data_IF_596115603606
#
_entry.id   IF_596115603606
#
_cell.length_a   1.000
_cell.length_b   1.000
_cell.length_c   1.000
_cell.angle_alpha   90.00
_cell.angle_beta   90.00
_cell.angle_gamma   90.00
#
_symmetry.space_group_name_H-M   'P 1'
#
loop_
_entity.id
_entity.type
_entity.pdbx_description
1 polymer ?
#
# COMPACT_ATOMS: atom_id res chain seq x y z
N UNK A 1 3.13 -13.07 -65.64
CA UNK A 1 2.38 -14.39 -65.53
C UNK A 1 3.06 -14.87 -64.02
N UNK A 2 2.42 -15.32 -62.77
CA UNK A 2 3.16 -16.08 -61.89
C UNK A 2 2.64 -17.04 -62.01
N UNK A 3 4.17 -18.22 -62.01
CA UNK A 3 3.70 -19.75 -61.75
C UNK A 3 2.61 -19.59 -60.47
N UNK A 4 1.79 -21.21 -61.39
CA UNK A 4 0.76 -21.35 -60.17
C UNK A 4 1.26 -22.35 -59.46
N UNK A 5 1.15 -22.27 -57.94
CA UNK A 5 1.87 -22.95 -56.85
C UNK A 5 1.52 -24.24 -57.17
N UNK A 6 2.42 -25.32 -56.83
CA UNK A 6 2.06 -26.80 -56.81
C UNK A 6 1.29 -27.39 -55.68
N UNK A 7 -0.05 -28.12 -56.12
CA UNK A 7 -0.81 -28.80 -54.73
C UNK A 7 -0.05 -28.76 -53.80
N UNK A 8 1.33 -29.51 -53.72
CA UNK A 8 2.02 -29.59 -52.49
C UNK A 8 2.48 -28.32 -51.69
N UNK A 9 2.61 -27.14 -52.38
CA UNK A 9 3.27 -26.33 -51.79
C UNK A 9 2.03 -25.16 -50.98
N UNK A 10 0.76 -25.18 -51.60
CA UNK A 10 -0.63 -25.24 -50.95
C UNK A 10 -0.79 -25.82 -49.76
N UNK A 11 -0.66 -27.44 -49.90
CA UNK A 11 -0.77 -28.03 -48.51
C UNK A 11 0.02 -27.54 -47.37
N UNK A 12 1.43 -27.38 -47.97
CA UNK A 12 2.57 -27.35 -47.03
C UNK A 12 2.65 -25.90 -46.16
N UNK A 13 1.92 -24.48 -46.61
CA UNK A 13 1.59 -23.25 -46.36
C UNK A 13 0.29 -23.80 -45.59
N UNK A 14 -0.87 -24.12 -45.80
CA UNK A 14 -1.93 -24.43 -45.02
C UNK A 14 -1.21 -25.08 -43.52
N UNK A 15 -0.33 -25.95 -44.10
CA UNK A 15 -0.10 -26.86 -42.49
C UNK A 15 0.68 -26.04 -41.85
N UNK A 16 1.67 -24.93 -42.33
CA UNK A 16 2.53 -24.02 -41.41
C UNK A 16 1.34 -22.51 -40.90
N UNK A 17 0.52 -22.58 -41.38
CA UNK A 17 -0.57 -21.59 -40.79
C UNK A 17 -1.37 -21.95 -39.88
N UNK A 18 -1.63 -23.52 -39.75
CA UNK A 18 -2.23 -23.63 -38.75
C UNK A 18 -1.36 -23.70 -37.38
N UNK A 19 -0.17 -24.20 -37.44
CA UNK A 19 0.74 -24.88 -36.81
C UNK A 19 0.90 -22.99 -35.80
N UNK A 20 0.99 -21.92 -36.53
CA UNK A 20 1.08 -20.58 -36.46
C UNK A 20 0.02 -20.46 -35.66
N UNK A 21 -1.73 -20.56 -36.17
CA UNK A 21 -2.94 -19.86 -35.60
C UNK A 21 -2.85 -20.98 -33.94
N UNK A 22 -2.37 -22.18 -34.41
CA UNK A 22 -2.17 -22.91 -33.19
C UNK A 22 -1.04 -22.26 -31.58
N UNK A 23 -0.20 -21.87 -31.87
CA UNK A 23 1.02 -21.03 -31.06
C UNK A 23 0.48 -19.99 -30.73
N UNK A 24 -0.40 -19.38 -31.59
CA UNK A 24 -1.07 -17.69 -31.27
C UNK A 24 -2.04 -18.08 -30.30
N UNK A 25 -3.21 -18.78 -30.31
CA UNK A 25 -4.31 -19.38 -29.54
C UNK A 25 -3.56 -19.28 -28.31
N UNK A 26 -2.77 -20.63 -27.77
CA UNK A 26 -2.02 -21.29 -27.02
C UNK A 26 -1.34 -19.81 -26.15
N UNK A 27 -0.23 -18.97 -26.94
CA UNK A 27 0.69 -17.89 -26.25
C UNK A 27 -0.48 -16.90 -25.67
N UNK A 28 -1.50 -16.54 -26.40
CA UNK A 28 -2.98 -15.38 -26.18
C UNK A 28 -3.71 -16.21 -24.48
N UNK A 29 -3.66 -17.50 -24.46
CA UNK A 29 -4.52 -18.30 -23.46
C UNK A 29 -3.57 -18.40 -22.05
N UNK A 30 -2.25 -18.49 -22.07
CA UNK A 30 -1.52 -18.12 -21.63
C UNK A 30 -0.76 -16.95 -20.68
N UNK A 31 -1.07 -16.03 -21.86
CA UNK A 31 -0.62 -14.60 -21.65
C UNK A 31 -1.67 -13.97 -20.66
N UNK A 32 -2.95 -14.62 -20.61
CA UNK A 32 -4.08 -14.55 -19.92
C UNK A 32 -3.87 -14.45 -18.62
N UNK A 33 -3.24 -15.12 -18.24
CA UNK A 33 -2.77 -15.75 -16.48
C UNK A 33 -2.19 -15.01 -15.67
N UNK A 34 -2.96 -14.00 -14.83
CA UNK A 34 -1.65 -14.01 -14.35
C UNK A 34 -1.25 -14.67 -12.62
N UNK A 35 -2.23 -15.56 -12.34
CA UNK A 35 -1.79 -16.35 -11.48
C UNK A 35 -0.79 -17.46 -11.50
N UNK A 36 0.69 -17.78 -10.77
CA UNK A 36 1.72 -18.67 -11.32
C UNK A 36 1.47 -19.80 -10.98
N UNK A 37 0.45 -20.34 -10.19
CA UNK A 37 -0.21 -22.00 -10.00
C UNK A 37 -1.17 -22.34 -10.98
N UNK A 38 -1.99 -21.52 -11.29
CA UNK A 38 -3.03 -21.34 -12.49
C UNK A 38 -2.66 -21.37 -13.67
N UNK A 39 -1.37 -21.03 -13.89
CA UNK A 39 -0.53 -20.78 -15.27
C UNK A 39 0.43 -22.29 -15.72
N UNK A 40 1.02 -22.87 -14.60
CA UNK A 40 1.81 -23.89 -14.62
C UNK A 40 0.65 -25.38 -14.95
N UNK A 41 0.15 -25.23 -13.78
CA UNK A 41 -1.22 -26.41 -14.23
C UNK A 41 -1.49 -25.93 -15.97
N UNK A 42 -1.89 -25.05 -16.19
CA UNK A 42 -2.47 -24.70 -18.01
C UNK A 42 -1.29 -25.58 -18.66
N UNK A 43 -0.24 -25.36 -18.17
CA UNK A 43 1.03 -25.37 -19.33
C UNK A 43 1.08 -27.14 -19.13
N UNK A 44 1.61 -27.51 -18.00
CA UNK A 44 1.43 -28.86 -18.03
C UNK A 44 -0.26 -29.56 -18.60
N UNK A 45 -1.03 -29.18 -18.36
CA UNK A 45 -2.37 -29.53 -18.73
C UNK A 45 -2.37 -29.26 -20.70
N UNK A 46 -3.46 -28.48 -20.75
CA UNK A 46 -4.30 -28.04 -21.62
C UNK A 46 -3.18 -27.68 -23.04
N UNK A 47 -1.69 -27.11 -22.18
CA UNK A 47 -1.13 -26.82 -23.88
C UNK A 47 -0.16 -28.43 -23.86
N UNK A 48 0.77 -28.47 -23.15
CA UNK A 48 1.40 -29.96 -23.38
C UNK A 48 0.22 -31.00 -24.08
N UNK A 49 -1.07 -30.82 -23.92
CA UNK A 49 -2.00 -32.13 -24.54
C UNK A 49 -2.18 -31.43 -26.06
N UNK A 50 -2.45 -30.19 -26.18
CA UNK A 50 -2.61 -29.52 -27.43
C UNK A 50 -1.24 -29.61 -28.59
N UNK A 51 -0.29 -30.26 -28.24
CA UNK A 51 1.16 -30.39 -28.74
C UNK A 51 1.32 -31.91 -28.89
N UNK A 52 0.91 -32.37 -28.34
CA UNK A 52 0.83 -34.03 -28.52
C UNK A 52 1.81 -34.62 -27.69
N UNK A 53 1.76 -33.74 -25.98
CA UNK A 53 2.63 -34.58 -25.43
C UNK A 53 1.87 -34.77 -24.20
N UNK A 54 2.55 -36.74 -24.34
CA UNK A 54 1.38 -37.69 -23.35
C UNK A 54 1.52 -37.48 -21.82
N UNK A 55 3.12 -37.16 -21.56
CA UNK A 55 3.48 -36.68 -20.00
C UNK A 55 4.49 -35.17 -19.90
N UNK A 56 4.13 -34.43 -19.24
CA UNK A 56 4.67 -32.80 -19.06
C UNK A 56 5.24 -32.51 -17.66
N UNK A 57 6.10 -31.74 -17.62
CA UNK A 57 6.70 -31.34 -16.12
C UNK A 57 7.22 -29.70 -16.77
N UNK A 58 6.51 -29.05 -15.42
CA UNK A 58 7.79 -27.69 -15.79
C UNK A 58 8.40 -27.99 -14.67
N UNK A 59 9.66 -27.35 -14.19
CA UNK A 59 10.93 -26.98 -13.47
C UNK A 59 11.32 -25.53 -13.24
N UNK A 60 11.04 -24.87 -11.94
CA UNK A 60 11.93 -23.33 -12.22
C UNK A 60 12.81 -23.49 -11.57
N UNK A 61 14.32 -22.45 -11.85
CA UNK A 61 15.07 -22.24 -11.09
C UNK A 61 14.34 -21.54 -10.10
N UNK A 62 15.21 -22.05 -8.62
CA UNK A 62 14.73 -21.32 -7.25
C UNK A 62 16.52 -20.55 -7.30
N UNK A 63 16.15 -19.77 -7.27
CA UNK A 63 17.50 -18.63 -7.18
C UNK A 63 18.48 -18.50 -6.32
N UNK A 64 17.90 -18.98 -4.74
CA UNK A 64 18.71 -19.11 -4.24
C UNK A 64 19.40 -20.27 -3.89
N UNK A 65 19.17 -21.48 -3.88
CA UNK A 65 20.05 -22.39 -4.26
C UNK A 65 20.19 -23.26 -5.41
N UNK A 66 20.05 -22.01 -6.71
CA UNK A 66 20.33 -22.30 -7.99
C UNK A 66 20.12 -23.77 -8.59
N UNK A 67 18.88 -23.98 -7.99
CA UNK A 67 18.31 -25.99 -8.27
C UNK A 67 17.72 -25.89 -9.16
N UNK A 68 17.21 -26.59 -9.82
CA UNK A 68 15.34 -26.74 -10.58
C UNK A 68 14.90 -27.33 -9.67
N UNK A 69 13.98 -26.42 -9.26
CA UNK A 69 12.46 -27.35 -8.56
C UNK A 69 11.48 -27.91 -9.35
N UNK A 70 10.35 -29.18 -8.94
CA UNK A 70 9.88 -29.70 -10.12
C UNK A 70 8.44 -28.78 -9.57
N UNK A 71 7.57 -28.10 -10.28
CA UNK A 71 6.67 -26.65 -9.65
C UNK A 71 4.94 -27.81 -10.52
N UNK A 72 5.31 -28.08 -11.03
CA UNK A 72 3.74 -28.37 -11.84
C UNK A 72 4.42 -30.15 -12.75
N UNK A 73 3.60 -31.21 -12.60
CA UNK A 73 3.53 -32.25 -13.86
C UNK A 73 2.16 -32.96 -13.64
N UNK A 74 2.21 -33.20 -14.84
CA UNK A 74 0.97 -34.13 -15.60
C UNK A 74 1.42 -35.68 -16.20
N UNK A 75 0.90 -36.31 -15.97
CA UNK A 75 0.85 -37.79 -16.67
C UNK A 75 1.37 -38.91 -16.50
N UNK A 76 2.48 -38.55 -14.86
CA UNK A 76 3.12 -39.64 -14.27
C UNK A 76 2.53 -40.29 -13.47
N UNK A 77 2.72 -40.95 -13.38
CA UNK A 77 1.88 -42.34 -12.55
C UNK A 77 2.88 -42.81 -11.52
N UNK A 78 3.73 -42.91 -11.57
CA UNK A 78 4.24 -42.90 -10.15
C UNK A 78 5.53 -41.44 -9.88
N UNK A 79 5.50 -41.84 -8.34
CA UNK A 79 5.72 -40.77 -7.47
C UNK A 79 7.32 -40.31 -7.31
N UNK A 80 7.94 -40.95 -8.17
CA UNK A 80 9.61 -41.08 -7.90
C UNK A 80 10.48 -39.44 -7.41
N UNK A 81 9.28 -38.79 -8.31
CA UNK A 81 9.73 -36.88 -7.86
C UNK A 81 8.45 -36.58 -7.33
N UNK A 82 8.48 -36.49 -6.23
CA UNK A 82 6.69 -35.46 -5.88
C UNK A 82 6.89 -33.81 -6.19
N UNK A 83 6.22 -32.96 -6.28
CA UNK A 83 6.19 -31.57 -6.65
C UNK A 83 7.07 -30.80 -5.18
N UNK A 84 8.08 -29.97 -5.82
CA UNK A 84 8.79 -29.47 -4.73
C UNK A 84 10.29 -30.37 -4.64
N UNK A 85 10.42 -31.15 -5.87
CA UNK A 85 11.96 -32.10 -5.61
C UNK A 85 12.94 -31.30 -6.33
N UNK A 86 13.76 -31.23 -6.30
CA UNK A 86 15.09 -30.34 -6.69
C UNK A 86 16.00 -31.11 -7.34
N UNK A 87 16.82 -30.92 -8.41
CA UNK A 87 17.59 -30.99 -9.89
C UNK A 87 18.86 -30.30 -9.40
N UNK A 88 20.18 -30.40 -9.49
CA UNK A 88 21.41 -29.88 -9.76
C UNK A 88 21.46 -29.30 -10.95
N UNK A 89 21.45 -28.39 -11.20
CA UNK A 89 22.14 -27.72 -12.81
C UNK A 89 22.81 -28.41 -12.88
N UNK A 90 23.00 -28.88 -14.44
CA UNK A 90 24.31 -29.63 -14.97
C UNK A 90 24.88 -30.78 -14.23
N UNK A 91 24.72 -31.53 -13.33
CA UNK A 91 24.95 -32.71 -12.60
C UNK A 91 23.61 -33.91 -12.51
N UNK A 92 22.15 -33.38 -12.62
CA UNK A 92 20.98 -34.36 -12.14
C UNK A 92 20.13 -34.31 -13.13
N UNK A 93 20.09 -35.18 -13.79
CA UNK A 93 18.72 -35.64 -15.10
C UNK A 93 19.41 -34.88 -15.99
N UNK A 94 18.31 -34.97 -17.56
CA UNK A 94 18.46 -34.58 -18.61
C UNK A 94 17.88 -32.73 -18.81
N UNK A 95 16.96 -32.74 -17.93
CA UNK A 95 16.64 -30.92 -17.46
C UNK A 95 17.88 -30.16 -16.95
N UNK A 96 18.32 -31.02 -15.72
CA UNK A 96 19.57 -30.63 -15.41
C UNK A 96 20.90 -30.09 -17.08
N UNK A 97 20.90 -30.84 -17.75
CA UNK A 97 21.80 -30.42 -18.49
C UNK A 97 21.47 -29.48 -19.80
N UNK A 98 19.96 -29.66 -20.28
CA UNK A 98 19.10 -28.78 -20.64
C UNK A 98 19.16 -27.23 -19.88
N UNK A 99 19.24 -27.37 -18.48
CA UNK A 99 19.14 -25.57 -18.23
C UNK A 99 20.54 -25.16 -18.05
N UNK A 100 21.12 -25.99 -17.91
CA UNK A 100 23.02 -25.69 -18.20
C UNK A 100 23.56 -25.25 -19.71
N UNK A 101 23.38 -26.06 -20.03
CA UNK A 101 23.83 -26.09 -22.06
C UNK A 101 22.55 -24.91 -22.35
N UNK A 102 21.43 -24.27 -21.60
CA UNK A 102 20.78 -23.24 -22.57
C UNK A 102 19.85 -23.66 -23.79
N UNK A 103 20.24 -24.70 -24.07
CA UNK A 103 19.98 -25.31 -25.67
C UNK A 103 18.72 -26.47 -25.56
N UNK A 104 17.80 -26.26 -26.08
CA UNK A 104 17.06 -27.74 -26.18
C UNK A 104 17.43 -29.12 -26.34
N UNK A 105 17.13 -30.36 -25.42
CA UNK A 105 18.01 -30.91 -25.39
C UNK A 105 16.78 -32.69 -25.98
N UNK A 106 16.74 -32.92 -26.69
CA UNK A 106 16.18 -34.36 -26.96
C UNK A 106 16.78 -35.11 -26.90
N UNK A 107 16.07 -36.23 -26.68
CA UNK A 107 16.98 -37.60 -25.90
C UNK A 107 15.79 -38.96 -26.83
N UNK A 108 16.16 -39.28 -28.04
CA UNK A 108 14.92 -39.84 -28.61
C UNK A 108 15.33 -41.68 -28.07
N UNK A 109 16.00 -41.67 -27.12
CA UNK A 109 16.11 -43.45 -26.39
C UNK A 109 16.64 -43.07 -25.32
N UNK A 110 16.19 -42.55 -24.08
CA UNK A 110 16.29 -42.48 -23.37
C UNK A 110 17.46 -43.73 -21.90
N UNK A 111 17.21 -44.81 -22.73
CA UNK A 111 18.06 -45.76 -21.82
C UNK A 111 19.67 -45.64 -22.49
N UNK A 112 19.90 -44.99 -22.97
CA UNK A 112 21.09 -44.95 -24.20
C UNK A 112 21.64 -43.58 -23.27
N UNK A 113 21.07 -42.69 -22.48
CA UNK A 113 21.84 -41.34 -21.66
C UNK A 113 22.54 -41.46 -20.34
N UNK A 114 23.46 -41.58 -20.46
CA UNK A 114 23.87 -41.74 -19.15
C UNK A 114 23.61 -40.69 -18.04
N UNK A 115 22.86 -39.74 -18.66
CA UNK A 115 22.46 -38.46 -17.44
C UNK A 115 20.80 -38.69 -16.93
N UNK A 116 20.51 -39.55 -17.97
CA UNK A 116 18.66 -39.98 -17.66
C UNK A 116 18.46 -40.43 -16.08
N UNK A 117 17.31 -39.49 -15.75
CA UNK A 117 17.31 -39.93 -14.29
C UNK A 117 15.31 -40.66 -14.57
N UNK A 118 15.46 -41.55 -13.73
CA UNK A 118 14.12 -42.47 -14.34
C UNK A 118 13.37 -41.39 -13.34
N UNK A 119 12.11 -40.88 -14.25
CA UNK A 119 11.16 -40.10 -13.81
C UNK A 119 9.50 -41.06 -13.65
N UNK A 120 10.16 -41.22 -14.63
CA UNK A 120 8.10 -42.66 -15.14
C UNK A 120 8.97 -43.77 -15.81
N UNK A 121 8.85 -44.99 -14.97
CA UNK A 121 9.35 -45.96 -16.00
C UNK A 121 8.93 -46.66 -17.13
N UNK A 122 8.19 -45.93 -17.61
CA UNK A 122 7.68 -46.56 -19.17
C UNK A 122 8.31 -45.09 -20.04
N UNK A 123 8.13 -44.03 -19.89
CA UNK A 123 9.39 -43.61 -20.47
C UNK A 123 10.61 -43.46 -21.35
N UNK A 124 10.55 -43.59 -22.74
CA UNK A 124 11.15 -44.26 -23.81
C UNK A 124 11.94 -42.72 -24.53
N UNK A 125 11.81 -42.02 -24.69
CA UNK A 125 12.00 -40.13 -25.05
C UNK A 125 11.56 -39.52 -24.63
N UNK A 126 12.53 -38.12 -24.25
CA UNK A 126 12.42 -36.89 -23.08
C UNK A 126 12.73 -35.28 -24.20
N UNK A 127 12.20 -34.91 -24.17
CA UNK A 127 12.38 -33.26 -25.06
C UNK A 127 11.95 -32.82 -23.76
N UNK A 128 13.38 -31.56 -23.36
CA UNK A 128 13.45 -30.65 -22.67
C UNK A 128 14.08 -29.47 -23.06
N UNK A 129 12.98 -28.13 -22.86
CA UNK A 129 13.17 -27.17 -23.64
C UNK A 129 13.27 -25.90 -22.36
N UNK A 130 14.72 -25.79 -22.16
CA UNK A 130 14.80 -24.29 -21.49
C UNK A 130 13.77 -23.21 -21.38
N UNK A 131 13.42 -22.88 -20.50
CA UNK A 131 12.08 -21.40 -20.46
C UNK A 131 13.32 -20.65 -20.70
N UNK A 132 13.33 -19.63 -21.93
CA UNK A 132 14.38 -18.05 -21.48
C UNK A 132 13.87 -17.50 -21.97
N UNK A 133 14.05 -15.72 -21.31
CA UNK A 133 13.22 -14.74 -21.18
C UNK A 133 15.19 -13.51 -21.36
N UNK A 134 15.04 -12.48 -21.74
CA UNK A 134 16.54 -11.92 -21.89
C UNK A 134 17.56 -12.45 -21.87
N UNK A 135 17.90 -13.63 -22.05
CA UNK A 135 19.31 -14.42 -22.52
C UNK A 135 19.15 -15.03 -20.99
N UNK A 136 18.53 -15.18 -19.86
CA UNK A 136 18.09 -16.05 -18.44
C UNK A 136 17.61 -17.28 -18.80
N UNK A 137 17.89 -18.32 -18.15
CA UNK A 137 16.91 -19.71 -18.00
C UNK A 137 16.04 -19.22 -16.44
N UNK A 138 14.80 -19.21 -16.93
CA UNK A 138 14.01 -19.23 -15.51
C UNK A 138 13.71 -20.93 -14.74
N UNK A 139 13.35 -22.12 -16.31
CA UNK A 139 13.41 -22.85 -15.50
C UNK A 139 13.42 -23.94 -17.05
N UNK A 140 12.31 -25.39 -17.28
CA UNK A 140 13.12 -26.12 -18.24
C UNK A 140 11.46 -26.75 -18.19
N UNK A 141 10.81 -26.66 -19.18
CA UNK A 141 9.53 -27.69 -19.75
C UNK A 141 10.29 -28.59 -20.07
N UNK A 142 9.75 -29.77 -19.57
CA UNK A 142 9.93 -31.33 -19.80
C UNK A 142 8.57 -31.86 -20.52
N UNK A 143 8.95 -32.09 -21.97
CA UNK A 143 8.13 -33.20 -22.35
C UNK A 143 8.44 -34.99 -22.57
N UNK A 144 7.64 -35.76 -22.11
CA UNK A 144 8.22 -37.67 -22.08
C UNK A 144 7.03 -38.34 -22.32
N UNK A 145 7.35 -39.11 -23.52
CA UNK A 145 6.58 -40.00 -24.28
C UNK A 145 7.03 -41.45 -24.40
N UNK A 146 5.93 -42.32 -23.86
CA UNK A 146 6.27 -43.77 -23.82
C UNK A 146 6.76 -44.73 -24.98
N UNK A 147 6.83 -43.72 -25.84
CA UNK A 147 7.34 -44.40 -27.22
C UNK A 147 9.04 -43.92 -27.87
N UNK A 148 9.60 -44.64 -28.76
CA UNK A 148 11.33 -44.40 -29.44
C UNK A 148 10.84 -43.43 -29.95
N UNK A 149 11.42 -42.31 -30.08
CA UNK A 149 11.62 -40.71 -31.28
C UNK A 149 9.94 -40.29 -31.20
N UNK A 150 9.32 -40.35 -29.91
CA UNK A 150 8.43 -39.97 -30.66
C UNK A 150 8.09 -38.37 -30.77
N UNK A 151 9.34 -37.34 -30.68
CA UNK A 151 9.45 -36.19 -30.67
C UNK A 151 9.75 -35.31 -32.30
N UNK A 152 8.83 -35.62 -33.22
CA UNK A 152 9.18 -35.42 -34.52
C UNK A 152 9.63 -33.41 -35.17
N UNK A 153 11.25 -33.32 -35.78
CA UNK A 153 11.28 -32.13 -35.67
C UNK A 153 10.55 -31.01 -35.84
N UNK A 154 9.20 -31.09 -36.78
CA UNK A 154 8.51 -30.43 -36.24
C UNK A 154 7.94 -29.90 -35.67
N UNK A 155 7.56 -30.88 -34.43
CA UNK A 155 7.11 -30.46 -33.25
C UNK A 155 7.74 -30.05 -32.06
N UNK A 156 8.81 -30.46 -32.30
CA UNK A 156 10.17 -30.06 -32.01
C UNK A 156 10.34 -28.43 -31.60
N UNK A 157 10.64 -27.75 -33.32
CA UNK A 157 10.61 -26.57 -33.18
C UNK A 157 9.27 -25.95 -32.56
N UNK A 158 8.08 -26.28 -32.47
CA UNK A 158 6.68 -25.98 -32.19
C UNK A 158 7.18 -25.49 -30.60
N UNK A 159 7.07 -26.86 -30.00
CA UNK A 159 7.14 -26.45 -28.64
C UNK A 159 8.57 -25.73 -28.40
N UNK A 160 9.51 -25.58 -29.06
CA UNK A 160 10.39 -24.41 -28.83
C UNK A 160 9.98 -22.95 -28.54
N UNK A 161 9.23 -22.84 -29.80
CA UNK A 161 8.69 -21.33 -30.13
C UNK A 161 7.82 -21.21 -28.81
N UNK A 162 6.76 -21.80 -28.91
CA UNK A 162 6.16 -21.90 -27.40
C UNK A 162 6.73 -21.79 -26.50
N UNK A 163 7.91 -22.24 -25.76
CA UNK A 163 8.67 -22.16 -24.59
C UNK A 163 9.07 -20.77 -24.19
N UNK A 164 9.35 -19.97 -25.30
CA UNK A 164 9.38 -18.55 -25.52
C UNK A 164 8.29 -17.44 -24.62
N UNK A 165 6.91 -18.16 -25.03
CA UNK A 165 5.99 -17.47 -24.94
C UNK A 165 5.52 -17.64 -23.29
N UNK A 166 5.72 -19.13 -22.62
CA UNK A 166 5.66 -19.72 -21.43
C UNK A 166 6.92 -18.91 -20.92
N UNK A 167 7.99 -18.94 -21.22
CA UNK A 167 8.83 -18.28 -19.85
C UNK A 167 8.37 -16.59 -19.67
N UNK A 168 7.89 -15.79 -21.08
CA UNK A 168 7.53 -14.42 -20.56
C UNK A 168 6.16 -14.57 -19.70
N UNK A 169 5.38 -15.54 -19.85
CA UNK A 169 4.25 -15.70 -19.21
C UNK A 169 4.54 -15.82 -17.61
N UNK A 170 5.53 -17.19 -17.02
CA UNK A 170 5.82 -17.51 -16.27
C UNK A 170 6.51 -16.31 -15.47
N UNK A 171 7.18 -15.38 -16.38
CA UNK A 171 8.26 -14.12 -15.48
C UNK A 171 7.09 -13.23 -15.03
N UNK A 172 6.04 -12.88 -16.12
CA UNK A 172 4.77 -12.31 -15.68
C UNK A 172 4.33 -12.01 -14.53
N UNK A 173 4.01 -13.52 -14.74
CA UNK A 173 2.81 -14.02 -13.37
C UNK A 173 3.67 -14.28 -12.15
N UNK A 174 5.25 -14.44 -12.01
CA UNK A 174 6.16 -14.31 -10.66
C UNK A 174 6.25 -13.05 -10.30
N UNK A 175 6.32 -11.86 -11.29
CA UNK A 175 6.27 -10.23 -10.89
C UNK A 175 4.99 -10.14 -10.46
N UNK A 176 4.07 -10.09 -10.92
CA UNK A 176 3.04 -10.07 -10.62
C UNK A 176 2.52 -10.37 -8.94
N UNK A 177 2.70 -11.95 -8.99
CA UNK A 177 2.41 -12.79 -7.38
C UNK A 177 3.40 -11.83 -6.61
N UNK A 178 4.93 -10.98 -6.73
CA UNK A 178 5.52 -10.59 -5.92
C UNK A 178 4.91 -9.16 -5.88
N UNK A 179 4.80 -7.92 -6.59
CA UNK A 179 4.12 -7.37 -6.57
C UNK A 179 2.92 -7.21 -5.39
N UNK A 180 2.10 -8.34 -5.72
CA UNK A 180 0.95 -8.01 -4.71
C UNK A 180 1.50 -8.60 -3.67
N UNK A 181 2.10 -9.13 -3.38
CA UNK A 181 2.61 -9.82 -1.95
C UNK A 181 3.39 -8.40 -1.38
N UNK A 182 3.86 -7.40 -2.22
CA UNK A 182 4.43 -6.55 -1.32
C UNK A 182 3.55 -5.43 -1.19
N UNK A 183 2.56 -5.44 -1.91
CA UNK A 183 1.52 -4.30 -1.57
C UNK A 183 0.66 -4.97 -0.29
N UNK A 184 -0.01 -6.10 -0.37
CA UNK A 184 -0.56 -6.73 0.87
C UNK A 184 0.49 -6.59 1.99
N UNK A 185 1.28 -6.77 2.02
CA UNK A 185 2.26 -6.05 3.14
C UNK A 185 1.97 -5.03 3.45
N UNK A 186 2.37 -3.64 2.98
CA UNK A 186 2.71 -2.42 2.91
C UNK A 186 1.15 -1.98 3.39
N UNK A 187 0.07 -2.18 2.94
CA UNK A 187 -1.46 -2.39 3.38
C UNK A 187 -1.59 -2.69 4.90
N UNK A 188 -0.77 -3.57 4.87
CA UNK A 188 -1.19 -4.28 6.68
C UNK A 188 -0.22 -3.37 7.26
N UNK A 189 0.87 -2.69 6.71
CA UNK A 189 2.21 -2.42 8.14
C UNK A 189 1.29 -0.73 8.23
N UNK A 190 0.65 -0.41 6.75
CA UNK A 190 -0.25 0.61 7.13
C UNK A 190 -1.15 0.86 8.69
N UNK A 191 -2.06 -0.42 7.74
CA UNK A 191 -3.04 -0.50 9.21
C UNK A 191 -2.69 -0.34 10.61
N UNK A 192 -1.95 -1.17 10.78
CA UNK A 192 -1.00 -1.21 12.06
C UNK A 192 -0.59 -0.04 12.47
N UNK A 193 0.03 0.74 11.72
CA UNK A 193 0.38 1.91 11.87
C UNK A 193 -0.57 3.22 12.38
N UNK A 194 -1.45 2.75 11.62
CA UNK A 194 -2.91 3.79 11.80
C UNK A 194 -3.55 3.33 13.14
N UNK A 195 -3.77 1.94 13.47
CA UNK A 195 -4.40 1.51 14.39
C UNK A 195 -3.68 1.72 15.86
N UNK A 196 -2.04 2.05 15.79
CA UNK A 196 -1.63 2.75 16.77
C UNK A 196 -1.52 4.13 16.64
N UNK A 197 -1.81 5.24 15.80
CA UNK A 197 -2.10 6.01 15.72
C UNK A 197 -3.38 6.90 16.28
N UNK A 198 -4.12 5.85 16.51
CA UNK A 198 -5.75 6.53 16.49
C UNK A 198 -5.48 6.04 18.28
N UNK A 199 -5.00 4.57 18.56
CA UNK A 199 -4.64 4.97 20.14
C UNK A 199 -4.61 5.91 20.92
N UNK A 200 -3.65 6.92 20.25
CA UNK A 200 -2.89 7.80 20.71
C UNK A 200 -3.72 9.43 20.79
N UNK A 201 -4.91 9.18 20.12
CA UNK A 201 -6.00 10.37 20.17
C UNK A 201 -7.37 9.90 21.52
N UNK A 202 -7.91 10.81 21.90
CA UNK A 202 -8.68 10.69 22.67
C UNK A 202 -10.38 9.86 22.37
N UNK A 203 -10.53 9.08 23.09
CA UNK A 203 -11.75 8.32 22.25
C UNK A 203 -13.36 8.94 22.60
N UNK A 204 -13.42 9.92 23.58
CA UNK A 204 -14.37 10.12 23.60
C UNK A 204 -14.82 11.28 24.42
N UNK A 205 -15.87 11.71 23.77
CA UNK A 205 -16.23 13.50 24.27
C UNK A 205 -16.26 13.23 25.82
N UNK A 206 -15.46 14.25 26.69
CA UNK A 206 -15.12 14.54 28.08
C UNK A 206 -15.60 15.64 28.72
N UNK A 207 -16.49 15.06 29.80
CA UNK A 207 -17.42 16.45 30.31
C UNK A 207 -16.37 16.54 31.45
N UNK A 208 -16.64 18.03 31.82
CA UNK A 208 -15.35 18.58 33.29
C UNK A 208 -15.64 19.81 33.52
N UNK A 209 -16.42 19.36 34.41
CA UNK A 209 -17.44 20.12 35.33
C UNK A 209 -18.47 20.85 34.82
N UNK A 210 -18.25 22.21 34.25
CA UNK A 210 -19.56 22.54 33.73
C UNK A 210 -19.34 22.78 31.88
N UNK A 211 -18.13 22.09 31.15
CA UNK A 211 -17.42 22.25 29.92
C UNK A 211 -17.65 21.16 29.34
N UNK A 212 -18.03 20.95 28.04
CA UNK A 212 -17.78 19.34 27.44
C UNK A 212 -16.64 19.46 26.17
N UNK A 213 -15.71 18.74 26.38
CA UNK A 213 -14.81 18.62 25.20
C UNK A 213 -14.36 17.60 24.29
N UNK A 214 -14.40 17.67 23.14
CA UNK A 214 -14.86 17.03 21.81
C UNK A 214 -14.13 17.12 20.90
N UNK A 215 -13.69 16.14 20.22
CA UNK A 215 -13.01 16.47 18.63
C UNK A 215 -12.88 15.20 18.20
N UNK A 216 -12.41 15.62 16.63
CA UNK A 216 -12.09 14.39 15.62
C UNK A 216 -10.80 14.78 15.04
N UNK A 217 -10.49 13.68 14.12
CA UNK A 217 -9.31 13.59 13.20
C UNK A 217 -9.95 13.27 12.22
N UNK A 218 -9.59 13.39 10.83
CA UNK A 218 -10.28 12.36 9.59
C UNK A 218 -8.46 12.16 9.16
N UNK A 219 -7.78 11.53 8.79
CA UNK A 219 -6.47 11.21 8.02
C UNK A 219 -6.78 11.32 6.85
N UNK A 220 -6.60 11.98 5.91
CA UNK A 220 -6.54 11.36 4.19
C UNK A 220 -5.61 10.10 3.83
N UNK A 221 -4.73 9.66 4.78
CA UNK A 221 -3.56 8.75 4.43
C UNK A 221 -4.00 7.92 5.18
N UNK A 222 -3.77 6.84 5.50
CA UNK A 222 -3.85 5.83 6.28
C UNK A 222 -3.11 5.99 7.64
N UNK A 223 -2.16 6.93 7.65
CA UNK A 223 -1.41 7.60 8.84
C UNK A 223 -1.82 9.19 8.70
N UNK A 224 -1.81 9.87 9.62
CA UNK A 224 -1.27 11.74 9.24
C UNK A 224 -0.57 12.49 10.16
N UNK A 225 -0.41 13.75 9.49
CA UNK A 225 0.21 14.78 10.51
C UNK A 225 -1.07 15.40 11.79
N UNK A 226 -1.82 15.68 11.59
CA UNK A 226 -2.91 16.16 12.51
C UNK A 226 -2.86 15.02 13.39
N UNK A 227 -3.54 16.05 14.64
CA UNK A 227 -4.02 15.24 15.93
C UNK A 227 -4.50 16.56 16.86
N UNK A 228 -5.31 15.60 17.67
CA UNK A 228 -5.60 16.63 18.87
C UNK A 228 -5.54 15.93 20.13
N UNK A 229 -5.64 16.87 21.41
CA UNK A 229 -5.22 16.32 22.50
C UNK A 229 -6.13 16.92 23.63
N UNK A 230 -6.55 16.09 24.62
CA UNK A 230 -7.01 17.11 26.05
C UNK A 230 -6.37 16.16 26.85
N UNK A 231 -6.40 16.40 28.08
CA UNK A 231 -5.69 15.92 29.17
C UNK A 231 -5.90 16.95 30.34
N UNK A 232 -5.83 16.25 31.79
CA UNK A 232 -5.44 16.98 32.86
C UNK A 232 -4.56 17.13 32.80
N UNK A 233 -4.05 18.75 33.35
CA UNK A 233 -2.51 19.38 33.46
C UNK A 233 -2.53 19.48 35.21
N UNK A 234 -3.83 19.64 36.15
CA UNK A 234 -3.93 19.81 37.47
C UNK A 234 -5.02 19.92 37.68
N UNK A 235 -5.55 20.41 39.34
CA UNK A 235 -6.84 20.44 39.96
C UNK A 235 -7.66 20.84 39.29
N UNK A 236 -8.46 20.90 38.23
CA UNK A 236 -9.37 21.58 37.70
C UNK A 236 -8.93 22.24 36.54
N UNK A 237 -7.80 21.66 35.59
CA UNK A 237 -7.14 22.26 34.65
C UNK A 237 -6.98 21.19 33.98
N UNK A 238 -7.64 21.43 32.52
CA UNK A 238 -7.62 20.93 31.31
C UNK A 238 -6.46 21.43 30.32
N UNK A 239 -5.66 19.80 29.63
CA UNK A 239 -4.28 21.37 28.58
C UNK A 239 -5.64 20.38 27.25
N UNK A 240 -5.51 21.62 25.88
CA UNK A 240 -6.21 21.19 25.44
C UNK A 240 -5.19 21.35 24.05
N UNK A 241 -5.07 20.09 22.92
CA UNK A 241 -4.10 20.87 21.62
C UNK A 241 -4.38 20.44 20.53
N UNK A 242 -4.63 21.01 19.46
CA UNK A 242 -4.25 20.99 18.01
C UNK A 242 -3.39 21.10 17.58
N UNK A 243 -2.49 19.97 16.70
CA UNK A 243 -1.54 20.14 15.84
C UNK A 243 -1.54 19.69 14.43
N UNK A 244 -0.72 20.07 13.63
CA UNK A 244 -0.58 19.58 12.17
C UNK A 244 0.98 19.62 12.07
N UNK A 245 1.36 18.68 11.45
CA UNK A 245 3.19 18.33 11.14
C UNK A 245 3.09 18.40 9.45
N UNK A 246 4.21 19.40 9.41
CA UNK A 246 4.15 19.46 7.48
C UNK A 246 4.64 18.10 7.19
N UNK A 247 4.00 17.68 6.17
CA UNK A 247 4.01 16.39 5.45
C UNK A 247 3.28 15.37 5.60
N UNK A 248 3.01 14.43 4.78
CA UNK A 248 2.07 13.65 4.72
C UNK A 248 2.68 12.17 5.26
N UNK A 249 2.08 11.27 5.70
CA UNK A 249 2.26 9.74 6.27
C UNK A 249 3.23 9.49 6.82
N UNK A 250 3.79 8.24 7.04
CA UNK A 250 4.76 7.71 8.13
C UNK A 250 5.58 8.88 9.05
N UNK A 251 6.12 9.80 7.96
CA UNK A 251 7.36 11.05 8.68
C UNK A 251 6.30 11.79 9.97
N UNK A 252 5.30 12.15 9.17
CA UNK A 252 4.71 13.30 9.77
C UNK A 252 4.19 12.47 10.88
N UNK A 253 3.29 10.91 10.97
CA UNK A 253 2.82 10.40 12.02
C UNK A 253 3.96 9.94 13.03
N UNK A 254 5.12 9.89 13.35
CA UNK A 254 6.10 9.67 14.04
C UNK A 254 6.77 11.37 14.42
N UNK A 255 6.76 12.31 14.05
CA UNK A 255 6.57 13.49 14.36
C UNK A 255 5.54 14.27 15.22
N UNK A 256 3.97 13.37 14.60
CA UNK A 256 3.28 14.05 15.55
C UNK A 256 3.54 13.38 17.36
N UNK A 257 3.68 12.08 17.11
CA UNK A 257 3.43 11.22 18.18
C UNK A 257 4.57 11.82 19.50
N UNK A 258 5.92 11.98 19.06
CA UNK A 258 6.64 12.49 19.80
C UNK A 258 6.26 14.15 19.90
N UNK A 259 5.85 14.99 19.17
CA UNK A 259 5.47 16.56 19.68
C UNK A 259 4.23 16.02 20.78
N UNK A 260 3.12 15.23 20.58
CA UNK A 260 2.47 15.35 21.37
C UNK A 260 2.90 14.72 22.71
N UNK A 261 3.78 13.47 22.57
CA UNK A 261 4.47 12.72 24.04
C UNK A 261 5.31 14.24 24.89
N UNK A 262 5.86 15.08 23.94
CA UNK A 262 6.85 16.05 24.44
C UNK A 262 5.78 17.20 25.22
N UNK A 263 4.65 17.57 24.88
CA UNK A 263 3.87 18.40 24.98
C UNK A 263 2.85 17.88 26.35
N UNK A 264 2.70 16.32 26.11
CA UNK A 264 1.79 16.01 27.66
C UNK A 264 3.00 16.04 28.74
N UNK A 265 4.12 16.04 28.44
CA UNK A 265 5.19 15.70 29.51
C UNK A 265 5.70 17.22 30.50
N UNK A 266 5.56 18.23 29.81
CA UNK A 266 5.62 19.72 29.93
C UNK A 266 4.64 20.33 30.18
N UNK A 267 3.35 19.84 30.12
CA UNK A 267 1.84 20.51 30.51
C UNK A 267 1.89 20.32 32.10
N UNK A 268 2.33 19.11 32.84
CA UNK A 268 2.37 18.78 33.84
C UNK A 268 2.92 20.09 34.75
N UNK A 269 3.83 20.92 34.31
CA UNK A 269 4.56 21.76 34.84
C UNK A 269 3.99 23.13 35.90
N UNK A 270 2.28 23.28 35.31
CA UNK A 270 1.58 24.51 36.05
C UNK A 270 2.32 25.65 35.15
N UNK A 271 2.93 25.56 33.99
CA UNK A 271 3.50 26.61 33.27
C UNK A 271 2.41 27.36 32.33
N UNK A 272 2.25 28.20 31.92
CA UNK A 272 1.05 29.09 30.90
C UNK A 272 1.33 28.81 29.53
N UNK A 273 0.74 28.38 29.03
CA UNK A 273 0.47 28.35 27.23
C UNK A 273 1.60 28.46 26.49
N UNK A 274 2.09 29.81 26.58
CA UNK A 274 2.99 30.66 25.71
C UNK A 274 4.35 30.16 26.03
N UNK A 275 4.34 29.63 27.39
CA UNK A 275 5.71 29.01 27.68
C UNK A 275 5.97 27.54 27.13
N UNK A 276 4.91 26.78 27.74
CA UNK A 276 4.94 25.66 27.60
C UNK A 276 5.03 25.37 25.44
N UNK A 277 4.44 26.07 24.44
CA UNK A 277 4.78 25.90 23.31
C UNK A 277 6.30 26.95 23.28
N UNK A 278 6.88 28.02 23.98
CA UNK A 278 8.29 28.23 23.76
C UNK A 278 9.06 27.05 24.06
N UNK A 279 8.84 26.42 25.03
CA UNK A 279 9.79 25.34 25.52
C UNK A 279 9.65 23.77 24.41
N UNK A 280 8.45 23.43 24.22
CA UNK A 280 8.46 23.00 22.89
C UNK A 280 9.39 23.04 22.07
N UNK A 281 9.35 24.26 21.28
CA UNK A 281 9.75 25.00 20.01
C UNK A 281 11.52 24.50 20.08
N UNK A 282 11.85 25.18 21.42
CA UNK A 282 12.95 24.60 21.38
C UNK A 282 13.55 23.12 22.02
N UNK A 283 12.79 22.51 22.03
CA UNK A 283 13.31 20.83 22.03
C UNK A 283 13.39 20.44 20.57
N UNK A 284 12.31 21.11 19.92
CA UNK A 284 11.57 20.63 18.59
C UNK A 284 12.83 21.23 17.49
N UNK A 285 13.27 22.52 17.48
CA UNK A 285 14.28 23.16 16.91
C UNK A 285 15.62 21.95 16.62
N UNK A 286 16.21 21.12 17.95
CA UNK A 286 16.70 21.02 18.41
C UNK A 286 17.03 19.17 17.58
N UNK A 287 15.85 18.40 17.97
CA UNK A 287 15.30 17.34 17.70
C UNK A 287 14.70 16.90 15.73
N UNK A 288 14.01 17.90 15.48
CA UNK A 288 13.46 17.65 13.94
C UNK A 288 14.48 18.23 12.97
N UNK A 289 14.02 16.82 11.59
CA UNK A 289 14.77 17.02 10.77
C UNK A 289 14.95 18.59 10.33
N UNK A 290 15.68 18.90 9.35
CA UNK A 290 15.44 20.59 8.56
C UNK A 290 14.42 20.13 7.71
N UNK A 291 13.47 21.42 8.12
CA UNK A 291 12.52 21.63 6.93
C UNK A 291 11.38 20.74 7.43
N UNK A 292 10.98 20.22 8.72
CA UNK A 292 10.16 20.11 9.22
C UNK A 292 9.60 20.88 10.29
N UNK A 293 8.25 21.17 10.36
CA UNK A 293 7.73 21.57 11.72
C UNK A 293 6.24 21.27 11.40
N UNK A 294 5.65 22.16 12.72
CA UNK A 294 4.46 22.06 13.42
C UNK A 294 3.96 23.13 13.73
N UNK A 295 2.32 23.10 12.84
CA UNK A 295 1.36 23.99 13.48
C UNK A 295 1.17 23.55 15.10
N UNK A 296 0.56 25.17 15.38
CA UNK A 296 -0.16 24.01 16.74
C UNK A 296 -0.62 25.59 17.52
N UNK A 297 -1.97 24.91 18.46
CA UNK A 297 -2.39 25.72 19.03
C UNK A 297 -2.36 24.39 20.24
N UNK A 298 -1.96 25.36 21.53
CA UNK A 298 -2.09 24.94 22.80
C UNK A 298 -2.83 25.36 24.07
N UNK A 299 -3.72 25.17 24.93
CA UNK A 299 -4.56 26.16 25.73
C UNK A 299 -4.24 25.28 27.21
N UNK A 300 -4.83 25.98 27.76
CA UNK A 300 -5.56 25.36 28.99
C UNK A 300 -6.76 25.81 29.78
N UNK A 301 -7.53 25.07 29.89
CA UNK A 301 -9.08 25.23 30.30
C UNK A 301 -8.79 25.03 31.91
N UNK A 302 -9.51 26.29 32.72
CA UNK A 302 -9.55 26.47 34.35
C UNK A 302 -10.81 26.53 34.28
N UNK A 303 -11.86 25.19 34.44
CA UNK A 303 -12.76 25.04 35.30
C UNK A 303 -13.45 25.50 36.08
N UNK A 304 -12.78 25.98 37.08
CA UNK A 304 -13.09 26.47 38.25
C UNK A 304 -13.41 27.97 38.19
N UNK A 305 -11.85 28.83 37.18
CA UNK A 305 -12.52 29.82 36.98
C UNK A 305 -13.16 29.87 35.66
N UNK A 306 -13.28 29.47 35.22
CA UNK A 306 -14.72 29.27 33.63
C UNK A 306 -13.71 30.10 32.47
N UNK A 307 -12.55 29.55 32.46
CA UNK A 307 -11.30 30.74 31.31
C UNK A 307 -10.44 29.66 30.58
N UNK A 308 -10.65 30.44 29.62
CA UNK A 308 -9.42 29.35 28.43
C UNK A 308 -8.49 30.25 28.02
N UNK A 309 -6.99 29.88 28.33
CA UNK A 309 -6.31 30.23 27.91
C UNK A 309 -5.59 29.48 26.27
N UNK A 310 -4.97 30.90 25.82
CA UNK A 310 -4.39 29.41 24.21
C UNK A 310 -3.63 30.68 23.73
N UNK A 311 -2.44 29.70 23.12
CA UNK A 311 -1.39 29.86 22.65
C UNK A 311 -0.98 29.62 20.97
N UNK A 312 -1.01 29.96 20.14
CA UNK A 312 -0.91 30.16 18.91
C UNK A 312 0.31 29.83 18.65
N UNK A 313 1.27 28.98 17.87
CA UNK A 313 2.23 28.44 16.80
C UNK A 313 2.14 28.43 15.48
N UNK A 314 1.91 29.49 14.81
CA UNK A 314 1.45 29.02 13.30
C UNK A 314 0.73 28.31 13.32
N UNK A 315 -0.44 28.53 13.63
CA UNK A 315 -2.02 27.51 13.29
C UNK A 315 -3.29 28.56 12.85
N UNK A 316 -4.16 27.57 12.18
CA UNK A 316 -5.23 28.97 12.12
C UNK A 316 -6.11 28.96 13.49
N UNK A 317 -6.44 30.85 13.30
CA UNK A 317 -7.02 31.65 14.12
C UNK A 317 -8.34 30.60 14.77
N UNK A 318 -8.77 30.43 16.15
CA UNK A 318 -9.66 29.46 16.07
C UNK A 318 -11.42 31.03 16.00
N UNK A 319 -12.40 29.91 16.26
CA UNK A 319 -13.70 30.36 16.23
C UNK A 319 -13.67 30.45 17.63
N UNK A 320 -15.05 31.60 17.75
CA UNK A 320 -15.94 31.54 18.98
C UNK A 320 -17.06 31.68 18.50
N UNK A 321 -18.20 31.02 18.75
CA UNK A 321 -19.48 31.17 18.70
C UNK A 321 -20.25 31.28 20.19
N UNK A 322 -20.65 32.08 20.10
CA UNK A 322 -21.54 32.84 21.14
C UNK A 322 -23.19 33.05 20.77
N UNK A 323 -24.14 33.74 21.90
CA UNK A 323 -25.24 34.27 21.35
C UNK A 323 -25.87 35.59 20.06
N UNK A 324 -24.43 35.87 20.09
CA UNK A 324 -24.10 37.27 19.06
C UNK A 324 -23.09 36.27 17.95
N UNK A 325 -23.32 35.50 17.49
CA UNK A 325 -22.54 34.66 16.03
C UNK A 325 -21.36 34.15 16.40
N UNK A 326 -20.94 33.94 15.37
CA UNK A 326 -19.50 33.30 15.15
C UNK A 326 -18.54 34.16 14.48
N UNK A 327 -17.62 34.51 15.25
CA UNK A 327 -16.78 35.25 15.70
C UNK A 327 -15.25 34.38 14.82
N UNK A 328 -14.08 35.09 14.38
CA UNK A 328 -12.74 34.67 15.02
C UNK A 328 -11.81 35.03 16.11
N UNK A 329 -11.25 34.27 16.66
CA UNK A 329 -10.53 34.51 18.32
C UNK A 329 -9.44 34.96 17.92
N UNK A 330 -8.45 35.92 17.88
CA UNK A 330 -7.64 36.95 17.70
C UNK A 330 -6.39 36.22 18.85
N UNK A 331 -5.48 35.58 18.68
CA UNK A 331 -4.34 34.78 19.01
C UNK A 331 -3.21 35.70 18.72
N UNK A 332 -2.12 35.98 19.46
CA UNK A 332 -0.89 36.51 19.39
C UNK A 332 -0.25 35.22 19.07
N UNK A 333 -0.22 35.13 17.41
CA UNK A 333 0.76 33.98 16.87
C UNK A 333 2.09 34.49 16.86
N UNK A 334 2.74 33.08 16.72
CA UNK A 334 4.17 32.62 16.01
C UNK A 334 4.32 31.64 15.15
N UNK A 335 5.63 31.98 14.85
CA UNK A 335 6.03 31.40 13.76
C UNK A 335 5.69 29.49 14.40
N UNK A 336 5.58 28.33 13.11
CA UNK A 336 5.79 27.10 13.32
C UNK A 336 6.83 26.61 14.40
N UNK A 337 6.52 25.70 15.04
CA UNK A 337 7.66 25.15 15.93
C UNK A 337 8.09 24.37 15.09
N UNK A 338 9.50 24.29 15.70
CA UNK A 338 10.72 23.63 14.83
C UNK A 338 11.40 24.21 13.81
N UNK A 339 10.98 25.41 13.37
CA UNK A 339 11.72 25.73 12.17
C UNK A 339 12.76 26.86 13.04
N UNK A 340 12.34 27.66 13.75
CA UNK A 340 13.80 28.79 15.05
C UNK A 340 13.82 29.03 16.03
N UNK A 341 14.40 29.30 17.18
CA UNK A 341 14.07 29.81 18.10
C UNK A 341 12.78 31.24 18.19
N UNK A 342 11.86 30.43 18.98
CA UNK A 342 10.78 31.56 19.01
C UNK A 342 10.24 31.88 20.47
N UNK A 343 9.20 33.22 20.92
CA UNK A 343 8.68 33.62 21.89
C UNK A 343 7.07 33.43 21.50
N UNK A 344 6.11 32.75 22.54
CA UNK A 344 4.50 32.98 21.79
C UNK A 344 4.26 33.69 23.08
N UNK A 345 3.15 34.70 22.53
CA UNK A 345 1.82 35.16 23.18
C UNK A 345 0.67 34.33 23.46
N UNK A 346 0.28 34.86 24.46
CA UNK A 346 -1.16 33.70 24.83
C UNK A 346 -2.49 35.16 25.14
N UNK A 347 -3.62 34.18 25.06
CA UNK A 347 -5.03 35.18 25.13
C UNK A 347 -5.94 34.43 26.13
N UNK A 348 -6.40 35.39 27.10
CA UNK A 348 -7.26 34.50 28.23
C UNK A 348 -8.79 34.88 27.51
N UNK A 349 -10.11 34.04 27.76
CA UNK A 349 -10.63 33.72 27.02
C UNK A 349 -11.88 33.50 28.50
N UNK A 350 -12.54 34.16 28.39
CA UNK A 350 -14.04 34.48 29.27
C UNK A 350 -15.27 33.56 28.94
N UNK A 351 -16.06 32.06 28.89
CA UNK A 351 -16.70 31.96 27.76
C UNK A 351 -18.08 31.67 29.12
N UNK A 352 -18.99 32.57 28.10
CA UNK A 352 -19.90 32.62 29.08
C UNK A 352 -21.11 31.05 28.85
N UNK A 353 -21.88 30.75 29.66
CA UNK A 353 -22.73 29.43 29.52
C UNK A 353 -23.13 29.73 27.92
N UNK A 354 -23.23 28.63 27.40
CA UNK A 354 -23.68 28.54 25.36
C UNK A 354 -22.51 28.48 24.75
N UNK A 355 -21.94 29.34 25.19
CA UNK A 355 -20.74 29.62 24.42
C UNK A 355 -19.81 28.48 23.86
N UNK A 356 -19.51 28.43 23.00
CA UNK A 356 -18.17 27.49 22.45
C UNK A 356 -16.94 27.53 21.71
N UNK A 357 -16.38 27.41 21.72
CA UNK A 357 -14.40 27.59 20.59
C UNK A 357 -14.20 26.42 20.12
N UNK A 358 -13.64 26.80 18.63
CA UNK A 358 -13.63 25.46 17.49
C UNK A 358 -11.98 25.53 17.17
N UNK A 359 -11.25 24.86 17.65
CA UNK A 359 -10.05 24.37 17.10
C UNK A 359 -9.70 23.58 15.81
N UNK A 360 -8.92 24.54 14.60
CA UNK A 360 -9.46 23.53 13.57
C UNK A 360 -8.28 23.32 12.55
N UNK A 361 -8.02 22.55 11.96
CA UNK A 361 -6.84 22.28 11.03
C UNK A 361 -7.39 23.14 9.55
N UNK A 362 -6.19 23.55 8.74
CA UNK A 362 -6.86 23.96 7.36
C UNK A 362 -7.28 23.19 6.37
N UNK A 363 -6.79 21.67 6.58
CA UNK A 363 -7.70 20.83 5.99
C UNK A 363 -9.37 20.74 5.77
N UNK A 364 -9.58 21.56 6.70
CA UNK A 364 -11.11 21.46 6.65
C UNK A 364 -11.49 22.84 5.42
N UNK A 365 -11.08 23.95 5.66
CA UNK A 365 -11.40 25.37 4.93
C UNK A 365 -10.81 24.65 3.44
N UNK A 366 -9.77 23.89 3.59
CA UNK A 366 -8.98 23.60 1.94
C UNK A 366 -9.81 22.57 1.14
N UNK A 367 -10.96 21.77 1.64
CA UNK A 367 -11.55 20.74 1.42
C UNK A 367 -12.09 21.62 0.39
N UNK A 368 -11.71 20.51 -1.10
CA UNK A 368 -12.03 21.03 -2.35
C UNK A 368 -13.61 20.25 -3.33
N UNK A 369 -14.56 21.04 -3.90
CA UNK A 369 -15.60 20.61 -4.16
C UNK A 369 -15.08 20.40 -5.79
N UNK A 370 -15.89 19.05 -6.51
CA UNK A 370 -15.78 18.59 -7.41
C UNK A 370 -15.24 19.91 -8.66
N UNK A 371 -16.13 20.96 -8.36
CA UNK A 371 -15.52 22.26 -9.62
C UNK A 371 -14.54 22.93 -8.97
N UNK A 372 -13.77 22.45 -7.96
CA UNK A 372 -12.70 23.08 -7.40
C UNK A 372 -12.95 24.60 -6.52
N UNK A 373 -13.78 24.64 -5.91
CA UNK A 373 -14.13 25.63 -5.15
C UNK A 373 -13.41 25.20 -3.65
N UNK A 374 -12.97 25.75 -2.92
CA UNK A 374 -12.81 25.45 -1.15
C UNK A 374 -14.13 25.52 -0.73
N UNK A 375 -14.09 24.65 0.67
CA UNK A 375 -15.24 25.06 1.43
C UNK A 375 -14.98 26.17 2.40
N UNK A 376 -14.11 26.96 2.63
CA UNK A 376 -13.70 28.51 2.92
C UNK A 376 -14.30 29.02 4.68
N UNK A 377 -13.80 29.56 4.54
CA UNK A 377 -14.39 30.33 5.94
C UNK A 377 -15.70 30.50 6.53
N UNK A 378 -16.15 31.05 5.37
CA UNK A 378 -18.00 31.14 5.69
C UNK A 378 -18.46 29.81 6.10
N UNK A 379 -18.41 28.86 5.22
CA UNK A 379 -19.22 27.79 5.48
C UNK A 379 -18.50 26.59 6.50
N UNK A 380 -17.46 26.86 6.77
CA UNK A 380 -16.76 26.52 8.39
C UNK A 380 -17.68 27.51 9.36
N UNK A 381 -18.14 28.74 9.38
CA UNK A 381 -18.61 29.64 10.37
C UNK A 381 -20.04 29.04 10.36
N UNK A 382 -20.91 28.93 9.13
CA UNK A 382 -22.16 28.31 9.28
C UNK A 382 -21.95 26.81 9.45
N UNK A 383 -21.49 26.29 9.59
CA UNK A 383 -21.73 24.76 10.05
C UNK A 383 -20.95 24.77 11.99
N UNK A 384 -20.27 25.45 12.40
CA UNK A 384 -20.00 25.75 13.70
C UNK A 384 -21.42 26.74 14.12
N UNK A 385 -22.30 27.33 13.65
CA UNK A 385 -23.03 27.84 14.11
C UNK A 385 -24.59 26.74 14.62
N UNK A 386 -24.43 25.65 14.01
CA UNK A 386 -25.57 24.71 13.67
C UNK A 386 -26.10 24.45 15.38
N UNK A 387 -27.04 24.53 15.98
CA UNK A 387 -27.83 24.34 16.87
C UNK A 387 -27.32 23.18 17.91
N UNK A 388 -27.38 22.26 16.90
CA UNK A 388 -26.80 20.63 17.62
C UNK A 388 -25.87 20.14 16.72
N UNK A 389 -24.85 20.84 17.54
CA UNK A 389 -23.09 21.13 17.26
C UNK A 389 -22.46 19.55 17.73
N UNK A 390 -22.45 18.68 17.00
CA UNK A 390 -21.80 17.22 17.30
C UNK A 390 -20.31 17.28 17.04
N UNK A 391 -19.68 16.45 16.97
CA UNK A 391 -18.48 16.17 17.46
C UNK A 391 -17.87 16.60 16.03
N UNK A 392 -18.35 15.69 15.62
CA UNK A 392 -18.13 15.46 13.99
C UNK A 392 -18.93 16.69 12.61
N UNK A 393 -19.52 17.43 13.09
CA UNK A 393 -20.77 18.18 12.46
C UNK A 393 -19.98 19.22 11.19
N UNK A 394 -18.35 19.86 11.90
CA UNK A 394 -17.62 20.81 11.32
C UNK A 394 -17.25 19.56 10.07
N UNK A 395 -16.77 18.37 9.77
CA UNK A 395 -15.80 17.44 9.40
C UNK A 395 -16.89 17.19 8.09
N UNK A 396 -17.75 16.73 9.06
CA UNK A 396 -18.89 16.08 8.40
C UNK A 396 -19.45 17.45 6.93
N UNK A 397 -19.49 18.22 7.18
CA UNK A 397 -20.08 18.95 6.07
C UNK A 397 -18.88 19.52 4.81
N UNK A 398 -17.65 19.63 5.64
CA UNK A 398 -16.59 19.50 4.76
C UNK A 398 -16.11 17.94 3.78
N UNK A 399 -16.93 17.14 3.95
CA UNK A 399 -16.78 15.84 3.67
C UNK A 399 -17.85 15.92 2.80
N UNK A 400 -18.77 16.61 2.98
CA UNK A 400 -19.98 16.76 2.00
C UNK A 400 -20.35 17.71 0.63
N UNK A 401 -19.47 18.40 1.24
CA UNK A 401 -19.12 19.14 -0.10
C UNK A 401 -17.92 18.93 -1.22
N UNK A 402 -16.93 18.42 -0.20
CA UNK A 402 -15.71 17.31 -1.15
C UNK A 402 -16.74 16.51 -2.10
N UNK A 403 -17.63 15.79 -1.52
CA UNK A 403 -18.26 14.31 -2.39
C UNK A 403 -18.65 14.75 -3.77
N UNK A 404 -18.45 13.51 -4.72
CA UNK A 404 -17.33 12.39 -4.63
C UNK A 404 -16.49 12.49 -4.62
N UNK A 405 -15.47 13.51 -4.14
CA UNK A 405 -14.58 13.62 -3.91
C UNK A 405 -13.83 13.06 -2.46
N UNK A 406 -12.38 13.15 -2.56
CA UNK A 406 -11.75 12.94 -1.03
C UNK A 406 -10.80 14.23 -0.66
N UNK A 407 -11.33 14.10 0.51
CA UNK A 407 -10.44 16.03 1.52
C UNK A 407 -8.86 15.26 0.81
N UNK A 408 -8.33 16.52 0.39
CA UNK A 408 -6.85 16.68 0.03
C UNK A 408 -5.87 17.32 1.08
N UNK A 409 -6.09 17.39 2.00
CA UNK A 409 -5.33 16.98 3.38
C UNK A 409 -6.58 16.68 4.58
N UNK A 410 -5.02 16.04 5.66
CA UNK A 410 -6.11 15.57 7.15
C UNK A 410 -7.08 16.88 7.67
N UNK A 411 -8.24 16.15 8.40
CA UNK A 411 -8.85 17.23 9.22
C UNK A 411 -9.22 17.52 10.08
N UNK A 412 -8.78 18.18 11.09
CA UNK A 412 -8.98 17.92 12.53
C UNK A 412 -9.91 19.34 12.72
N UNK A 413 -10.67 19.07 13.54
CA UNK A 413 -11.79 19.81 14.71
C UNK A 413 -11.48 19.24 16.24
N UNK A 414 -11.28 20.38 17.13
CA UNK A 414 -11.18 20.25 18.38
C UNK A 414 -12.70 21.17 18.65
N UNK A 415 -13.42 20.79 19.58
CA UNK A 415 -14.76 21.42 20.58
C UNK A 415 -14.78 21.56 21.70
N UNK A 416 -14.69 23.27 22.52
CA UNK A 416 -14.76 23.39 23.45
C UNK A 416 -16.12 23.41 23.60
N UNK A 417 -17.04 23.52 24.70
CA UNK A 417 -18.17 23.84 24.93
C UNK A 417 -18.61 24.08 26.44
N UNK A 418 -19.20 25.26 26.63
CA UNK A 418 -19.13 25.74 27.73
C UNK A 418 -21.20 25.25 28.41
N UNK A 419 -21.12 24.65 28.66
CA UNK A 419 -23.44 24.01 29.19
C UNK A 419 -23.35 24.99 29.26
N UNK A 420 -25.28 25.46 28.85
CA UNK A 420 -26.16 26.20 29.27
C UNK A 420 -27.10 25.11 30.48
N UNK A 421 -26.98 26.34 31.82
CA UNK A 421 -27.32 25.61 32.91
C UNK A 421 -29.07 25.12 32.85
#
# INVERSE_FOLDING_TARGET
MRPAKTQSEVELLQGRLRQMMLLQDAAHKINSILDLDTLLDAIVGDVAQTFGCSRSAVLLIDEASNELELVAVRGWTTHVHPKGFRFKIGREGLVGQAALSKKPLYTPDVSKSPHYLISEETTQSELDIPLKTRGRVLGVFNAQHPELDAFPEAQRDLLEALAEHLAIAIENAKLFRQERQARERLEKDQADAHRVQVSLLPRNAHEIGSFSVSGMCLPVSAVGGDWFDYFPVGDGLVGLALGDVAGKGMPAALLMASTRSILRQHAKKNASPAQILTHLNDILCDDFPQGSFVTMIYGTLDTRRETLILSSAGHPQPLVATRNGVNDLEIPGGLPLGIQASRFGESVINLAPGDSVLLYSDGIIEASSPQGEEFGMERLKQSFAAKDLADDTVIAAAQAFASPGMLTDDATALIVKRRSL
#
